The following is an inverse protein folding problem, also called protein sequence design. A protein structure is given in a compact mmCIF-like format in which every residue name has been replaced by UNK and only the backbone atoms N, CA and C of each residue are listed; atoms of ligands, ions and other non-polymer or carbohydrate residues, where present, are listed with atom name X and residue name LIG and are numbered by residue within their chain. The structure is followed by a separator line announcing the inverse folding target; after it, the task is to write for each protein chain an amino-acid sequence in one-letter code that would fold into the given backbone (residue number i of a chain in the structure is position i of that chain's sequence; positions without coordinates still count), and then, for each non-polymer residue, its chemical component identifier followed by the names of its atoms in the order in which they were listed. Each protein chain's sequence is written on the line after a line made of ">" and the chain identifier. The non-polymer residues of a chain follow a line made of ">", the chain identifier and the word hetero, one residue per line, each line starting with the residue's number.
data_IF_899046321355
#
_entry.id   IF_899046321355
#
_cell.length_a   1.000
_cell.length_b   1.000
_cell.length_c   1.000
_cell.angle_alpha   90.00
_cell.angle_beta   90.00
_cell.angle_gamma   90.00
#
_symmetry.space_group_name_H-M   'P 1'
#
loop_
_entity.id
_entity.type
_entity.pdbx_description
1 polymer ?
#
# COMPACT_ATOMS: atom_id res chain seq x y z
N UNK A 1 17.48 5.21 -16.21
CA UNK A 1 16.31 5.28 -16.01
C UNK A 1 16.10 4.84 -14.66
N UNK A 2 15.52 5.82 -13.61
CA UNK A 2 15.03 5.65 -12.00
C UNK A 2 13.39 5.73 -11.77
N UNK A 3 12.59 5.80 -12.95
CA UNK A 3 11.05 5.60 -12.51
C UNK A 3 10.61 4.16 -12.71
N UNK A 4 11.24 2.91 -12.41
CA UNK A 4 10.78 1.51 -12.28
C UNK A 4 9.95 1.70 -10.82
N UNK A 5 8.77 0.85 -11.20
CA UNK A 5 7.87 0.22 -10.12
C UNK A 5 8.64 -0.78 -9.12
N UNK A 6 8.42 -0.47 -7.80
CA UNK A 6 9.31 -0.55 -6.83
C UNK A 6 8.26 -1.81 -6.08
N UNK A 7 7.15 -2.32 -6.71
CA UNK A 7 5.97 -3.27 -6.83
C UNK A 7 5.05 -3.18 -5.72
N UNK A 8 4.05 -2.10 -5.63
CA UNK A 8 3.18 -1.56 -4.62
C UNK A 8 2.30 -2.65 -5.60
N UNK A 9 1.66 -2.22 -6.66
CA UNK A 9 0.74 -2.84 -7.89
C UNK A 9 1.03 -4.31 -7.80
N UNK A 10 2.45 -5.13 -8.21
CA UNK A 10 2.29 -5.88 -8.07
C UNK A 10 2.60 -7.04 -7.10
N UNK A 11 2.37 -6.33 -5.49
CA UNK A 11 2.28 -6.89 -4.55
C UNK A 11 3.69 -7.67 -3.82
N UNK A 12 4.60 -7.10 -4.73
CA UNK A 12 5.94 -7.43 -3.63
C UNK A 12 6.46 -6.21 -3.00
N UNK A 13 5.42 -5.59 -2.71
CA UNK A 13 5.39 -4.97 -1.17
C UNK A 13 4.46 -5.27 -0.71
N UNK A 14 4.09 -5.82 0.39
CA UNK A 14 3.15 -6.58 1.71
C UNK A 14 2.56 -5.85 1.76
N UNK A 15 1.07 -6.13 2.52
CA UNK A 15 0.64 -4.91 3.44
C UNK A 15 1.10 -4.58 4.47
N UNK A 16 1.91 -5.80 5.13
CA UNK A 16 2.31 -5.47 6.54
C UNK A 16 3.37 -4.58 6.70
N UNK A 17 3.96 -3.90 5.20
CA UNK A 17 4.83 -3.32 4.85
C UNK A 17 4.42 -1.60 4.48
N UNK A 18 2.44 -1.39 4.31
CA UNK A 18 2.01 -0.29 3.73
C UNK A 18 1.27 -0.04 5.39
N UNK A 19 1.49 1.57 6.16
CA UNK A 19 1.04 1.74 7.20
C UNK A 19 0.39 3.36 6.85
N UNK A 20 -0.40 3.78 7.56
CA UNK A 20 -0.85 5.54 7.43
C UNK A 20 -1.08 5.48 9.19
N UNK A 21 -1.44 7.16 9.25
CA UNK A 21 -1.54 7.49 10.58
C UNK A 21 -2.86 7.28 10.73
N UNK A 22 -3.67 6.96 10.16
CA UNK A 22 -4.87 7.09 10.01
C UNK A 22 -5.99 6.52 9.15
N UNK A 23 -6.90 6.20 9.90
CA UNK A 23 -7.97 5.17 8.15
C UNK A 23 -9.22 5.73 8.89
N UNK A 24 -10.21 5.94 7.79
CA UNK A 24 -11.68 5.87 8.27
C UNK A 24 -12.45 4.48 8.52
N UNK A 25 -12.25 3.48 7.95
CA UNK A 25 -13.24 2.53 8.23
C UNK A 25 -11.42 1.89 7.42
N UNK A 26 -10.85 0.61 8.32
CA UNK A 26 -9.76 -0.53 8.14
C UNK A 26 -10.02 -1.53 7.11
N UNK A 27 -11.55 -1.39 6.93
CA UNK A 27 -11.38 -3.18 5.89
C UNK A 27 -11.74 -1.99 4.79
N UNK A 28 -12.15 -1.12 4.25
CA UNK A 28 -12.93 0.01 2.94
C UNK A 28 -12.02 0.51 2.38
N UNK A 29 -11.00 1.69 2.95
CA UNK A 29 -10.54 2.37 3.40
C UNK A 29 -8.51 2.70 4.42
N UNK A 30 -8.69 1.54 4.75
CA UNK A 30 -7.17 1.04 5.53
C UNK A 30 -6.19 0.86 4.62
N UNK A 31 -4.70 0.73 4.79
CA UNK A 31 -3.75 1.47 4.30
C UNK A 31 -3.42 -0.05 3.11
N UNK A 32 -3.87 -0.99 3.26
CA UNK A 32 -3.80 -2.33 2.45
C UNK A 32 -4.34 -2.03 1.11
N UNK A 33 -5.55 -1.07 1.37
CA UNK A 33 -5.96 -0.81 0.01
C UNK A 33 -5.65 0.40 -0.88
N UNK A 34 -4.62 0.88 -0.51
CA UNK A 34 -3.65 2.16 -1.48
C UNK A 34 -2.68 1.61 -2.22
N UNK A 35 -3.06 0.66 -3.07
CA UNK A 35 -2.15 -0.27 -4.55
C UNK A 35 -2.99 0.63 -5.06
#
# INVERSE_FOLDING_TARGET
>A
QCAIPLGMEEGKIPDNAISASSSYETKSVGPQNAR
#
